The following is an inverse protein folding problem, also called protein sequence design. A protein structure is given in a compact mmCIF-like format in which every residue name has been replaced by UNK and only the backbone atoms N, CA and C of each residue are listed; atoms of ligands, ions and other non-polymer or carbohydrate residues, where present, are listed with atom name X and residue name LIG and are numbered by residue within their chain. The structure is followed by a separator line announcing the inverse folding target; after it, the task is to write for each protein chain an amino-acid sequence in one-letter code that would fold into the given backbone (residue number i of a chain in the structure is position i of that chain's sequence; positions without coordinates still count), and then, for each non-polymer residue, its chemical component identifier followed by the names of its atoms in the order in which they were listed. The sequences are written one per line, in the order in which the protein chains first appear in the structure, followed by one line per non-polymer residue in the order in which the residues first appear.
data_IF_821873036071
#
_entry.id   IF_821873036071
#
_cell.length_a   1.000
_cell.length_b   1.000
_cell.length_c   1.000
_cell.angle_alpha   90.00
_cell.angle_beta   90.00
_cell.angle_gamma   90.00
#
_symmetry.space_group_name_H-M   'P 1'
#
loop_
_entity.id
_entity.type
_entity.pdbx_description
1 polymer ?
#
# COMPACT_ATOMS: atom_id res chain seq x y z
N UNK A 1 -32.17 -58.18 -6.00
CA UNK A 1 -33.07 -57.70 -7.76
C UNK A 1 -32.05 -57.02 -8.08
N UNK A 2 -31.31 -57.35 -8.53
CA UNK A 2 -30.68 -57.67 -9.90
C UNK A 2 -30.43 -56.20 -10.63
N UNK A 3 -28.85 -56.11 -10.97
CA UNK A 3 -28.24 -56.38 -11.94
C UNK A 3 -28.99 -55.29 -13.41
N UNK A 4 -28.20 -54.72 -13.70
CA UNK A 4 -26.54 -55.04 -14.56
C UNK A 4 -26.62 -53.75 -15.54
N UNK A 5 -24.67 -53.62 -15.61
CA UNK A 5 -24.14 -53.51 -16.68
C UNK A 5 -24.22 -52.38 -17.90
N UNK A 6 -23.23 -51.44 -18.35
CA UNK A 6 -22.19 -52.09 -18.88
C UNK A 6 -21.34 -51.06 -19.83
N UNK A 7 -19.86 -51.23 -19.12
CA UNK A 7 -19.02 -50.45 -20.30
C UNK A 7 -18.83 -50.26 -21.10
N UNK A 8 -17.93 -48.84 -21.87
CA UNK A 8 -17.31 -49.16 -23.10
C UNK A 8 -15.90 -48.57 -22.79
N UNK A 9 -15.27 -49.49 -23.31
CA UNK A 9 -13.56 -48.67 -23.29
C UNK A 9 -13.20 -48.41 -24.47
N UNK A 10 -12.34 -47.36 -25.04
CA UNK A 10 -12.26 -46.99 -26.47
C UNK A 10 -10.80 -46.50 -26.31
N UNK A 11 -9.96 -46.96 -26.70
CA UNK A 11 -8.55 -47.11 -26.58
C UNK A 11 -8.46 -46.24 -28.25
N UNK A 12 -7.66 -44.88 -27.94
CA UNK A 12 -7.50 -45.10 -28.96
C UNK A 12 -5.83 -44.36 -28.71
N UNK A 13 -4.62 -44.88 -29.57
CA UNK A 13 -3.52 -45.51 -29.68
C UNK A 13 -2.72 -44.50 -30.00
N UNK A 14 -1.40 -44.47 -29.72
CA UNK A 14 0.17 -43.95 -29.38
C UNK A 14 0.17 -43.53 -31.32
N UNK A 15 0.51 -42.29 -31.65
CA UNK A 15 1.39 -42.04 -32.89
C UNK A 15 2.63 -41.56 -32.39
N UNK A 16 3.82 -42.20 -32.45
CA UNK A 16 5.00 -41.54 -32.54
C UNK A 16 5.18 -40.60 -33.58
N UNK A 17 5.71 -39.75 -33.65
CA UNK A 17 6.18 -39.09 -34.87
C UNK A 17 7.94 -38.71 -34.74
N UNK A 18 8.36 -39.30 -35.77
CA UNK A 18 9.83 -39.24 -35.78
C UNK A 18 11.07 -38.30 -35.99
N UNK A 19 12.00 -38.13 -35.53
CA UNK A 19 12.85 -36.98 -35.76
C UNK A 19 13.41 -37.70 -37.02
N UNK A 20 13.66 -37.33 -38.52
CA UNK A 20 14.44 -37.17 -39.29
C UNK A 20 13.89 -37.01 -40.36
N UNK A 21 14.89 -36.10 -40.92
CA UNK A 21 14.64 -35.88 -42.46
C UNK A 21 14.17 -34.77 -43.04
N UNK A 22 15.32 -33.82 -43.33
CA UNK A 22 14.84 -32.95 -44.82
C UNK A 22 16.22 -32.39 -44.83
N UNK A 23 17.36 -32.83 -45.33
CA UNK A 23 18.83 -32.16 -46.02
C UNK A 23 18.43 -32.29 -47.39
N UNK A 24 17.95 -31.07 -48.24
CA UNK A 24 18.78 -31.28 -49.68
C UNK A 24 18.38 -29.66 -50.88
N UNK A 25 18.80 -29.25 -50.80
CA UNK A 25 18.80 -29.06 -52.68
C UNK A 25 18.57 -27.37 -52.47
N UNK A 26 19.51 -26.56 -53.18
CA UNK A 26 18.78 -25.35 -53.88
C UNK A 26 19.84 -24.20 -54.02
N UNK A 27 21.15 -24.09 -54.89
CA UNK A 27 21.76 -23.00 -55.13
C UNK A 27 20.94 -22.09 -56.15
N UNK A 28 21.40 -21.33 -55.67
CA UNK A 28 21.39 -20.03 -56.50
C UNK A 28 21.73 -18.94 -56.24
N UNK A 29 22.66 -18.57 -57.46
CA UNK A 29 23.69 -17.42 -57.15
C UNK A 29 22.95 -16.13 -57.81
N UNK A 30 23.01 -14.88 -57.39
CA UNK A 30 23.09 -13.66 -58.09
C UNK A 30 23.54 -12.68 -57.02
N UNK A 31 24.61 -11.53 -57.06
CA UNK A 31 25.20 -10.54 -57.54
C UNK A 31 25.27 -10.03 -56.37
N UNK A 32 26.64 -9.15 -56.20
CA UNK A 32 27.22 -8.59 -55.55
C UNK A 32 26.71 -6.81 -56.23
N UNK A 33 26.00 -6.19 -55.76
CA UNK A 33 26.63 -4.72 -55.73
C UNK A 33 26.97 -3.86 -54.55
N UNK A 34 28.23 -4.03 -54.28
CA UNK A 34 28.65 -2.67 -53.55
C UNK A 34 28.57 -1.52 -54.06
N UNK A 35 27.85 -0.37 -52.99
CA UNK A 35 27.81 0.90 -53.10
C UNK A 35 28.69 1.36 -51.98
N UNK A 36 29.76 2.00 -51.75
CA UNK A 36 30.26 2.65 -50.58
C UNK A 36 29.64 4.08 -50.70
N UNK A 37 29.07 4.45 -49.63
CA UNK A 37 28.71 5.93 -49.50
C UNK A 37 29.13 6.09 -48.12
N UNK A 38 30.44 6.78 -48.24
CA UNK A 38 30.81 7.48 -46.88
C UNK A 38 30.15 8.80 -46.46
N UNK A 39 29.59 8.33 -45.57
CA UNK A 39 28.75 9.80 -44.88
C UNK A 39 29.35 9.80 -43.21
N UNK A 40 29.57 11.30 -43.72
CA UNK A 40 29.88 11.88 -41.83
C UNK A 40 29.00 11.36 -40.77
N UNK A 41 29.64 11.18 -39.57
CA UNK A 41 29.09 10.75 -38.67
C UNK A 41 28.65 11.84 -37.83
N UNK A 42 26.82 11.12 -38.15
CA UNK A 42 25.92 11.88 -37.27
C UNK A 42 25.51 10.61 -36.53
N UNK A 43 25.92 11.42 -35.35
CA UNK A 43 25.18 10.06 -34.00
C UNK A 43 23.79 10.02 -33.98
N UNK A 44 22.86 9.51 -34.77
CA UNK A 44 21.38 9.45 -34.38
C UNK A 44 20.93 9.10 -33.43
N UNK A 45 20.09 10.20 -32.48
CA UNK A 45 20.31 9.39 -31.01
C UNK A 45 19.01 8.08 -31.06
N UNK A 46 19.74 7.14 -30.60
CA UNK A 46 19.10 5.76 -30.37
C UNK A 46 17.57 6.40 -29.97
N UNK A 47 16.71 5.93 -30.83
CA UNK A 47 14.96 6.35 -30.37
C UNK A 47 14.61 5.11 -29.24
N UNK A 48 15.10 5.76 -27.84
CA UNK A 48 14.42 5.05 -27.17
C UNK A 48 13.52 4.56 -26.72
N UNK A 49 13.21 3.40 -26.25
CA UNK A 49 11.52 2.57 -26.16
C UNK A 49 10.73 4.02 -26.03
N UNK A 50 9.67 3.66 -26.56
CA UNK A 50 8.40 4.55 -26.12
C UNK A 50 7.21 3.72 -25.82
N UNK A 51 7.72 2.35 -25.30
CA UNK A 51 6.42 1.91 -24.29
C UNK A 51 7.03 1.74 -23.32
N UNK A 52 6.49 1.34 -22.12
CA UNK A 52 6.40 0.82 -20.87
C UNK A 52 5.54 0.11 -20.30
N UNK A 53 5.91 -0.71 -19.43
CA UNK A 53 4.55 -1.76 -18.64
C UNK A 53 4.67 -1.28 -16.89
N UNK A 54 3.23 -1.20 -16.50
CA UNK A 54 2.90 -0.79 -15.24
C UNK A 54 2.48 -1.68 -14.83
N UNK A 55 2.54 -2.06 -13.48
CA UNK A 55 2.41 -3.44 -12.72
C UNK A 55 1.63 -2.50 -11.49
N UNK A 56 0.39 -2.89 -11.40
CA UNK A 56 -0.55 -1.95 -10.53
C UNK A 56 -1.55 -2.75 -9.56
N UNK A 57 -0.99 -2.63 -8.39
CA UNK A 57 -1.73 -3.64 -7.03
C UNK A 57 -3.15 -2.32 -6.53
N UNK A 58 -3.23 -1.43 -7.26
CA UNK A 58 -4.21 -0.88 -7.13
C UNK A 58 -5.33 -0.75 -7.31
N UNK A 59 -6.56 -2.18 -7.38
CA UNK A 59 -7.16 -3.00 -8.26
C UNK A 59 -8.65 -2.21 -7.56
N UNK A 60 -9.12 -1.61 -6.63
CA UNK A 60 -10.48 -1.01 -6.30
C UNK A 60 -10.02 0.57 -7.09
N UNK A 61 -12.02 0.55 -7.30
CA UNK A 61 -12.27 1.25 -8.50
C UNK A 61 -11.73 2.68 -8.78
N UNK A 62 -11.87 3.21 -7.31
CA UNK A 62 -11.47 4.72 -7.54
C UNK A 62 -9.48 4.99 -7.37
N UNK A 63 -8.88 4.20 -6.74
CA UNK A 63 -7.23 4.18 -7.28
C UNK A 63 -7.12 3.53 -8.47
N UNK A 64 -7.55 2.60 -9.16
CA UNK A 64 -7.09 2.14 -9.94
C UNK A 64 -7.63 3.14 -11.31
N UNK A 65 -8.98 3.85 -11.66
CA UNK A 65 -9.51 5.10 -12.02
C UNK A 65 -8.12 6.15 -12.06
N UNK A 66 -7.89 6.48 -10.78
CA UNK A 66 -6.80 7.09 -10.43
C UNK A 66 -5.60 7.23 -11.26
N UNK A 67 -5.11 6.12 -11.08
CA UNK A 67 -3.58 5.81 -11.69
C UNK A 67 -3.83 5.48 -13.62
N UNK A 68 -5.03 5.34 -13.94
CA UNK A 68 -5.29 5.24 -15.18
C UNK A 68 -5.44 7.15 -15.89
N UNK A 69 -6.35 8.03 -15.16
CA UNK A 69 -5.98 9.48 -14.98
C UNK A 69 -4.69 10.08 -15.72
N UNK A 70 -3.47 9.45 -14.60
CA UNK A 70 -1.93 9.64 -14.63
C UNK A 70 -1.77 9.12 -15.61
N UNK A 71 -2.06 7.53 -16.44
CA UNK A 71 -1.25 7.21 -17.73
C UNK A 71 -1.84 8.03 -18.84
N UNK A 72 -3.17 8.15 -18.61
CA UNK A 72 -3.68 9.41 -19.85
C UNK A 72 -2.86 10.53 -19.94
N UNK A 73 -2.88 11.08 -19.17
CA UNK A 73 -1.80 12.21 -18.82
C UNK A 73 -0.36 12.06 -19.27
N UNK A 74 0.07 11.46 -18.79
CA UNK A 74 1.16 10.88 -19.06
C UNK A 74 1.67 10.60 -20.52
N UNK A 75 0.47 9.52 -21.12
CA UNK A 75 0.56 9.37 -22.39
C UNK A 75 0.47 10.69 -23.56
N UNK A 76 -0.62 11.51 -23.38
CA UNK A 76 -1.15 13.01 -23.85
C UNK A 76 0.63 13.97 -23.64
N UNK A 77 1.06 14.14 -22.97
CA UNK A 77 2.30 14.65 -22.82
C UNK A 77 3.38 14.66 -23.26
N UNK A 78 3.57 13.01 -23.35
CA UNK A 78 4.99 12.47 -23.83
C UNK A 78 4.62 11.62 -25.25
N UNK A 79 3.72 11.23 -25.41
CA UNK A 79 4.02 10.51 -26.80
C UNK A 79 3.89 8.85 -26.60
N UNK A 80 4.28 8.60 -25.31
CA UNK A 80 4.72 7.64 -25.16
C UNK A 80 3.50 6.70 -24.51
N UNK A 81 3.63 5.23 -24.99
CA UNK A 81 2.78 4.39 -24.43
C UNK A 81 3.02 3.47 -22.91
N UNK A 82 1.81 3.27 -22.24
CA UNK A 82 1.97 3.01 -21.09
C UNK A 82 0.95 1.73 -21.03
N UNK A 83 1.49 0.10 -20.84
CA UNK A 83 0.42 -0.59 -20.63
C UNK A 83 0.34 -1.15 -19.29
N UNK A 84 -0.97 -0.84 -19.08
CA UNK A 84 -0.84 -1.56 -17.61
C UNK A 84 -1.45 -2.42 -17.03
N UNK A 85 -0.95 -3.27 -16.29
CA UNK A 85 -1.20 -4.89 -15.68
C UNK A 85 -1.75 -4.38 -13.98
N UNK A 86 -3.11 -4.66 -14.12
CA UNK A 86 -3.55 -4.17 -12.51
C UNK A 86 -4.06 -5.65 -12.00
N UNK A 87 -3.27 -6.15 -10.99
CA UNK A 87 -3.82 -7.26 -9.84
C UNK A 87 -4.22 -6.87 -8.43
N UNK A 88 -4.75 -7.64 -7.82
CA UNK A 88 -5.24 -7.81 -6.79
C UNK A 88 -4.74 -7.04 -5.41
N UNK A 89 -4.89 -6.23 -4.69
CA UNK A 89 -4.21 -5.62 -3.73
C UNK A 89 -3.55 -6.49 -3.07
N UNK A 90 -3.98 -7.29 -2.44
CA UNK A 90 -3.77 -8.51 -1.63
C UNK A 90 -2.68 -9.60 -2.28
N UNK A 91 -3.05 -10.39 -3.54
CA UNK A 91 -1.97 -10.78 -4.64
C UNK A 91 -1.42 -10.29 -4.95
N UNK A 92 -1.01 -9.01 -4.95
CA UNK A 92 0.26 -8.31 -5.59
C UNK A 92 1.24 -8.25 -4.22
N UNK A 93 0.81 -7.89 -3.39
CA UNK A 93 1.48 -8.20 -2.07
C UNK A 93 2.48 -9.47 -1.75
N UNK A 94 1.08 -9.80 -1.81
CA UNK A 94 1.81 -11.58 -1.14
C UNK A 94 2.47 -12.05 -2.38
N UNK A 95 2.62 -11.83 -3.73
CA UNK A 95 3.43 -12.38 -4.62
C UNK A 95 4.41 -11.77 -4.97
N UNK A 96 4.77 -10.11 -4.40
CA UNK A 96 5.70 -9.33 -4.92
C UNK A 96 6.88 -9.98 -5.10
N UNK A 97 7.46 -10.90 -4.59
CA UNK A 97 9.14 -11.42 -4.62
C UNK A 97 9.02 -12.16 -5.44
N UNK A 98 7.89 -13.18 -5.78
CA UNK A 98 7.82 -14.06 -7.36
C UNK A 98 7.84 -12.87 -8.32
N UNK A 99 7.00 -11.85 -8.17
CA UNK A 99 6.84 -10.97 -9.54
C UNK A 99 8.16 -10.67 -9.82
N UNK A 100 8.66 -10.12 -8.84
CA UNK A 100 9.88 -9.28 -9.14
C UNK A 100 11.18 -9.61 -9.53
N UNK A 101 11.22 -11.38 -9.26
CA UNK A 101 12.42 -12.58 -9.92
C UNK A 101 11.51 -12.70 -10.70
N UNK A 102 10.73 -12.64 -11.26
CA UNK A 102 10.00 -13.41 -12.71
C UNK A 102 10.35 -12.32 -13.82
N UNK A 103 9.21 -11.97 -14.09
CA UNK A 103 9.07 -11.21 -15.20
C UNK A 103 7.88 -10.24 -15.14
N UNK A 104 8.62 -8.70 -14.17
CA UNK A 104 7.96 -7.90 -13.20
C UNK A 104 7.71 -6.75 -14.54
N UNK A 105 6.62 -5.84 -14.86
CA UNK A 105 6.34 -4.89 -15.09
C UNK A 105 7.86 -3.87 -15.45
N UNK A 106 7.45 -2.63 -16.27
CA UNK A 106 9.31 -2.08 -15.83
C UNK A 106 9.12 -0.96 -14.80
N UNK A 107 7.34 -0.35 -14.51
CA UNK A 107 7.42 0.10 -13.50
C UNK A 107 6.04 -0.34 -12.62
N UNK A 108 5.95 -0.04 -10.85
CA UNK A 108 5.15 -0.81 -10.34
C UNK A 108 4.91 -0.25 -9.19
N UNK A 109 3.75 -0.61 -8.83
CA UNK A 109 3.38 0.52 -7.49
C UNK A 109 3.47 -0.16 -5.80
N UNK A 110 4.39 1.36 -5.34
CA UNK A 110 4.75 0.55 -3.80
C UNK A 110 4.53 1.60 -2.67
N UNK A 111 5.63 0.87 -1.78
CA UNK A 111 5.26 1.70 -0.69
C UNK A 111 6.81 2.14 -0.19
N UNK A 112 6.77 3.23 0.58
CA UNK A 112 8.16 3.82 1.27
C UNK A 112 8.02 3.14 2.52
N UNK A 113 9.36 3.71 3.03
CA UNK A 113 9.98 2.95 3.84
C UNK A 113 10.32 1.25 4.26
N UNK A 114 10.85 0.84 5.25
CA UNK A 114 11.81 -0.54 5.10
C UNK A 114 11.39 -1.43 4.16
N UNK A 115 9.82 -1.51 3.57
CA UNK A 115 9.65 -2.56 2.57
C UNK A 115 9.88 -2.15 1.35
N UNK A 116 10.40 -1.09 0.97
CA UNK A 116 10.80 -0.36 -0.39
C UNK A 116 12.01 -0.90 0.13
N UNK A 117 12.82 -0.51 1.05
CA UNK A 117 14.38 -0.97 1.22
C UNK A 117 14.86 -2.20 1.34
N UNK A 118 13.96 -2.90 1.59
CA UNK A 118 13.94 -4.53 1.29
C UNK A 118 14.17 -5.24 0.17
N UNK A 119 13.39 -4.63 -0.98
CA UNK A 119 13.21 -5.25 -2.07
C UNK A 119 14.46 -4.73 -2.96
N UNK A 120 15.35 -2.99 -2.97
CA UNK A 120 16.06 -2.76 -2.90
C UNK A 120 17.58 -3.11 -2.89
N UNK A 121 17.32 -3.58 -1.68
CA UNK A 121 18.78 -4.29 -1.00
C UNK A 121 18.73 -5.55 -1.53
N UNK A 122 17.74 -6.33 -2.17
CA UNK A 122 17.67 -7.63 -2.83
C UNK A 122 18.44 -7.56 -4.27
N UNK A 123 18.73 -5.86 -4.80
CA UNK A 123 18.46 -6.02 -6.11
C UNK A 123 17.62 -6.03 -7.21
N UNK A 124 16.28 -6.32 -6.66
CA UNK A 124 15.10 -6.77 -7.47
C UNK A 124 14.63 -5.08 -7.60
N UNK A 125 14.68 -4.28 -7.41
CA UNK A 125 14.46 -3.11 -7.84
C UNK A 125 15.33 -1.89 -8.31
N UNK A 126 15.45 -1.24 -9.39
CA UNK A 126 16.46 -0.10 -9.77
C UNK A 126 16.44 1.03 -9.14
N UNK A 127 18.07 1.72 -8.59
CA UNK A 127 17.89 3.13 -8.52
C UNK A 127 17.41 4.03 -9.81
N UNK A 128 16.77 5.10 -9.08
CA UNK A 128 16.07 6.15 -9.43
C UNK A 128 17.15 7.26 -9.42
N UNK A 129 18.60 7.83 -9.24
CA UNK A 129 18.85 8.97 -8.86
C UNK A 129 18.95 9.58 -10.25
N UNK A 130 18.93 9.86 -11.26
CA UNK A 130 18.62 10.00 -12.50
C UNK A 130 17.04 10.55 -12.88
N UNK A 131 16.20 10.33 -11.73
CA UNK A 131 15.05 10.70 -12.20
C UNK A 131 14.98 11.62 -11.04
N UNK A 132 15.75 11.48 -10.10
CA UNK A 132 15.57 12.24 -8.41
C UNK A 132 16.43 13.45 -8.71
N UNK A 133 16.90 13.65 -9.28
CA UNK A 133 17.95 15.00 -10.09
C UNK A 133 17.32 15.32 -10.38
N UNK A 134 15.91 15.32 -11.37
CA UNK A 134 15.33 15.90 -12.16
C UNK A 134 13.89 16.63 -11.23
N UNK A 135 13.21 15.86 -10.05
CA UNK A 135 12.15 16.16 -9.56
C UNK A 135 12.07 16.04 -7.82
N UNK A 136 13.54 15.94 -7.51
CA UNK A 136 13.99 16.31 -5.94
C UNK A 136 13.31 18.06 -5.12
N UNK A 137 14.09 18.45 -5.78
CA UNK A 137 12.66 19.55 -5.57
C UNK A 137 12.01 19.59 -5.53
N UNK A 138 10.54 19.15 -5.60
CA UNK A 138 9.59 18.57 -5.61
C UNK A 138 8.92 17.77 -4.20
N UNK A 139 9.71 17.61 -3.56
CA UNK A 139 9.47 16.74 -2.34
C UNK A 139 10.11 17.56 -1.06
N UNK A 140 9.77 17.42 -0.13
CA UNK A 140 10.51 17.62 1.26
C UNK A 140 11.10 16.56 1.95
N UNK A 141 12.82 17.39 2.47
CA UNK A 141 13.50 15.88 2.84
C UNK A 141 13.18 14.67 3.19
N UNK A 142 11.99 15.17 4.53
CA UNK A 142 11.30 13.93 4.47
C UNK A 142 11.13 12.64 4.14
N UNK A 143 10.39 13.31 3.05
CA UNK A 143 9.95 12.43 1.23
C UNK A 143 11.04 11.83 0.77
N UNK A 144 12.38 12.59 0.74
CA UNK A 144 13.35 12.07 -0.15
C UNK A 144 14.00 11.46 0.84
N UNK A 145 13.56 11.28 2.29
CA UNK A 145 14.82 10.32 3.09
C UNK A 145 13.91 9.29 2.57
N UNK A 146 12.24 8.83 3.24
CA UNK A 146 11.91 7.93 2.87
C UNK A 146 11.99 6.98 1.36
N UNK A 147 12.58 7.59 0.53
CA UNK A 147 12.61 7.18 -0.60
C UNK A 147 13.98 6.71 -1.30
N UNK A 148 14.61 6.84 0.07
CA UNK A 148 16.50 6.18 -0.19
C UNK A 148 16.12 4.86 0.15
N UNK A 149 17.41 4.18 -0.11
CA UNK A 149 17.64 2.92 -0.27
C UNK A 149 18.84 2.72 1.08
N UNK A 150 19.49 1.62 1.61
CA UNK A 150 20.41 1.66 3.02
C UNK A 150 21.79 1.99 1.96
N UNK A 151 21.43 1.76 0.64
CA UNK A 151 22.83 1.86 -0.37
C UNK A 151 22.92 3.52 -0.42
N UNK A 152 22.05 4.34 0.26
CA UNK A 152 22.08 5.54 -0.25
C UNK A 152 21.24 6.20 -1.39
N UNK A 153 21.05 5.49 -2.44
CA UNK A 153 20.50 5.88 -3.74
C UNK A 153 19.04 5.70 -3.60
N UNK A 154 18.35 6.61 -4.57
CA UNK A 154 16.85 6.56 -4.70
C UNK A 154 16.19 5.20 -5.46
N UNK A 155 15.15 4.90 -4.80
CA UNK A 155 14.26 3.99 -5.50
C UNK A 155 13.09 4.39 -5.70
N UNK A 156 12.61 5.13 -4.95
CA UNK A 156 10.99 5.40 -4.95
C UNK A 156 10.73 6.62 -5.15
N UNK A 157 9.53 6.77 -6.20
CA UNK A 157 8.80 8.03 -6.23
C UNK A 157 7.08 8.18 -5.20
N UNK A 158 7.19 9.28 -4.42
CA UNK A 158 6.47 9.32 -3.64
C UNK A 158 4.66 9.54 -4.71
N UNK A 159 3.68 9.47 -4.74
CA UNK A 159 2.16 9.84 -4.95
C UNK A 159 1.81 10.64 -3.88
N UNK A 160 1.01 9.64 -3.45
CA UNK A 160 0.24 10.60 -1.82
C UNK A 160 0.84 10.00 -0.29
N UNK A 161 0.08 10.64 0.51
CA UNK A 161 -0.12 10.07 1.66
C UNK A 161 -1.56 10.22 2.13
N UNK A 162 -1.65 9.28 3.42
CA UNK A 162 -2.72 8.80 4.14
C UNK A 162 -2.86 8.76 5.36
N UNK A 163 -3.50 9.97 5.94
CA UNK A 163 -3.31 9.90 7.35
C UNK A 163 -4.40 8.78 7.80
N UNK A 164 -4.33 7.90 8.71
CA UNK A 164 -4.81 7.15 9.89
C UNK A 164 -5.40 8.07 10.79
N UNK A 165 -6.75 7.74 11.57
CA UNK A 165 -7.46 8.09 12.42
C UNK A 165 -8.94 7.74 12.65
N UNK A 166 -9.96 7.95 13.46
CA UNK A 166 -11.07 7.55 13.98
C UNK A 166 -11.74 8.56 12.48
N UNK A 167 -12.74 7.67 11.62
CA UNK A 167 -13.43 8.34 10.89
C UNK A 167 -14.63 7.93 11.25
N UNK A 168 -15.83 9.19 11.24
CA UNK A 168 -17.27 9.37 12.01
C UNK A 168 -17.95 10.03 10.97
N UNK A 169 -19.24 9.84 11.15
CA UNK A 169 -20.26 10.59 10.07
C UNK A 169 -21.09 11.96 11.35
N UNK A 170 -20.36 13.22 10.90
CA UNK A 170 -20.78 14.39 11.50
C UNK A 170 -22.21 14.25 12.36
N UNK A 171 -23.25 13.93 11.15
CA UNK A 171 -24.72 14.23 11.67
C UNK A 171 -24.90 12.86 12.66
N UNK A 172 -24.82 11.78 13.00
CA UNK A 172 -25.10 10.85 13.53
C UNK A 172 -24.44 11.19 14.93
N UNK A 173 -23.53 12.11 14.92
CA UNK A 173 -22.52 12.27 16.57
C UNK A 173 -22.97 13.78 16.71
N UNK A 174 -23.70 14.54 16.15
CA UNK A 174 -24.65 15.44 16.37
C UNK A 174 -25.95 15.07 16.88
N UNK A 175 -26.83 14.56 15.88
CA UNK A 175 -27.62 13.75 16.47
C UNK A 175 -28.08 13.14 17.73
N UNK A 176 -26.61 12.51 18.10
CA UNK A 176 -26.32 11.44 19.50
C UNK A 176 -25.65 12.69 20.85
N UNK A 177 -25.17 13.64 20.73
CA UNK A 177 -24.80 14.74 20.87
C UNK A 177 -23.00 13.79 21.88
N UNK A 178 -22.44 13.05 20.70
CA UNK A 178 -21.17 12.29 20.80
C UNK A 178 -19.89 13.73 20.55
N UNK A 179 -18.98 13.60 21.42
CA UNK A 179 -17.76 15.03 21.62
C UNK A 179 -16.73 14.27 21.10
N UNK A 180 -15.86 14.57 20.53
CA UNK A 180 -14.33 13.74 20.46
C UNK A 180 -13.51 13.48 21.42
N UNK A 181 -13.53 12.23 21.71
CA UNK A 181 -12.38 11.84 22.94
C UNK A 181 -11.05 12.41 22.95
N UNK A 182 -10.36 12.82 24.04
CA UNK A 182 -9.44 13.50 24.25
C UNK A 182 -7.76 12.20 24.75
N UNK A 183 -8.63 10.91 25.65
CA UNK A 183 -8.17 10.22 26.03
C UNK A 183 -8.60 9.05 25.96
N UNK A 184 -7.55 8.05 25.82
CA UNK A 184 -8.50 6.87 25.77
C UNK A 184 -9.53 6.14 26.96
N UNK A 185 -9.46 6.68 27.98
CA UNK A 185 -10.60 6.08 29.12
C UNK A 185 -12.01 7.32 28.49
N UNK A 186 -12.00 8.13 27.68
CA UNK A 186 -13.12 8.93 27.02
C UNK A 186 -13.51 8.04 25.62
N UNK A 187 -12.67 7.48 25.06
CA UNK A 187 -12.88 6.88 24.12
C UNK A 187 -13.73 5.22 23.96
N UNK A 188 -13.37 4.64 25.83
CA UNK A 188 -13.97 3.73 25.86
C UNK A 188 -15.34 4.01 26.11
N UNK A 189 -15.33 5.44 27.44
CA UNK A 189 -16.69 5.63 27.75
C UNK A 189 -17.57 6.34 26.79
N UNK A 190 -16.97 6.97 25.35
CA UNK A 190 -17.88 6.99 24.19
C UNK A 190 -18.47 5.55 23.57
N UNK A 191 -17.62 4.71 23.72
CA UNK A 191 -17.74 3.61 22.92
C UNK A 191 -18.89 3.00 23.56
N UNK A 192 -18.43 2.80 25.37
CA UNK A 192 -20.07 2.13 25.69
C UNK A 192 -21.24 2.99 25.81
N UNK A 193 -21.05 4.27 25.44
CA UNK A 193 -22.56 5.00 25.35
C UNK A 193 -22.96 4.77 23.56
N UNK A 194 -21.56 4.70 22.33
CA UNK A 194 -22.66 4.26 21.49
C UNK A 194 -23.34 3.05 21.46
N UNK A 195 -22.55 2.08 21.98
CA UNK A 195 -23.22 0.44 22.34
C UNK A 195 -24.83 0.93 22.84
N UNK A 196 -24.46 1.03 24.19
CA UNK A 196 -25.71 1.86 24.51
C UNK A 196 -27.07 2.43 23.78
N UNK A 197 -26.76 3.34 22.32
CA UNK A 197 -27.29 4.01 21.59
C UNK A 197 -27.78 2.62 20.52
N UNK A 198 -27.34 1.51 20.61
CA UNK A 198 -27.23 0.92 19.82
C UNK A 198 -26.34 0.70 18.12
N UNK A 199 -25.38 1.18 18.44
CA UNK A 199 -24.79 1.34 16.95
C UNK A 199 -23.51 0.45 17.32
N UNK A 200 -23.16 -0.35 16.28
CA UNK A 200 -21.49 -1.04 16.52
C UNK A 200 -20.62 0.56 16.96
N UNK A 201 -19.83 0.26 18.21
CA UNK A 201 -19.26 1.33 18.47
C UNK A 201 -18.20 1.72 17.77
N UNK A 202 -17.02 0.96 17.19
CA UNK A 202 -16.01 1.15 16.03
C UNK A 202 -16.38 -0.14 15.13
N UNK A 203 -16.26 0.03 13.95
CA UNK A 203 -16.46 -0.55 12.82
C UNK A 203 -14.86 -1.47 12.45
N UNK A 204 -15.01 -2.61 13.04
CA UNK A 204 -13.70 -3.12 12.65
C UNK A 204 -13.99 -4.24 11.69
N UNK A 205 -12.88 -4.44 10.41
CA UNK A 205 -12.73 -5.70 9.47
C UNK A 205 -11.45 -5.97 9.37
N UNK A 206 -11.54 -7.47 9.62
CA UNK A 206 -9.74 -7.81 9.39
C UNK A 206 -9.59 -9.00 8.66
N UNK A 207 -10.32 -9.37 7.43
CA UNK A 207 -10.82 -10.51 6.91
C UNK A 207 -9.04 -10.79 6.38
N UNK A 208 -8.66 -9.45 5.55
CA UNK A 208 -7.44 -9.24 5.16
C UNK A 208 -6.45 -9.54 6.28
N UNK A 209 -6.15 -9.32 6.90
CA UNK A 209 -5.48 -9.25 8.67
C UNK A 209 -4.68 -8.08 8.54
N UNK A 210 -4.36 -7.03 7.41
CA UNK A 210 -3.70 -5.89 7.75
C UNK A 210 -4.28 -4.80 8.79
N UNK A 211 -5.62 -4.72 8.34
CA UNK A 211 -5.94 -3.69 9.30
C UNK A 211 -5.64 -3.52 11.11
N UNK A 212 -6.21 -4.49 10.76
CA UNK A 212 -5.29 -4.97 12.71
C UNK A 212 -4.05 -4.46 13.14
N UNK A 213 -3.50 -4.22 12.14
CA UNK A 213 -1.45 -3.56 12.69
C UNK A 213 -1.52 -2.16 12.81
N UNK A 214 -2.45 -1.75 11.78
CA UNK A 214 -3.00 -0.17 12.30
C UNK A 214 -3.54 0.28 13.25
N UNK A 215 -4.21 -0.73 13.90
CA UNK A 215 -4.53 -0.33 15.38
C UNK A 215 -3.75 -0.78 16.40
N UNK A 216 -2.83 -1.82 16.18
CA UNK A 216 -1.53 -2.35 17.06
C UNK A 216 -0.75 -1.23 16.94
N UNK A 217 -0.48 -0.43 16.03
CA UNK A 217 0.43 0.76 15.47
C UNK A 217 0.27 1.83 16.47
N UNK A 218 -1.06 2.29 16.26
CA UNK A 218 -1.79 3.46 16.91
C UNK A 218 -1.32 2.76 18.52
N UNK A 219 -1.84 2.02 19.19
CA UNK A 219 -1.97 1.55 20.38
C UNK A 219 -0.37 1.93 20.67
N UNK A 220 0.58 0.81 20.25
CA UNK A 220 1.94 0.87 20.51
C UNK A 220 2.25 2.42 20.56
N UNK A 221 2.21 3.22 20.09
CA UNK A 221 3.01 4.27 19.57
C UNK A 221 2.16 5.09 20.76
N UNK A 222 0.94 5.22 21.35
CA UNK A 222 0.04 6.01 22.40
C UNK A 222 0.42 5.36 23.62
N UNK A 223 0.94 3.88 23.50
CA UNK A 223 1.57 4.03 25.14
C UNK A 223 2.92 3.72 25.42
N UNK A 224 3.48 3.56 24.60
CA UNK A 224 4.91 3.55 24.38
C UNK A 224 6.16 4.29 23.81
N UNK A 225 5.31 5.30 23.25
CA UNK A 225 5.86 6.06 21.88
C UNK A 225 6.60 5.51 20.63
N UNK A 226 6.92 6.87 20.11
CA UNK A 226 7.50 6.73 18.59
C UNK A 226 8.73 5.53 18.47
N UNK A 227 9.65 6.14 18.98
CA UNK A 227 11.00 5.54 19.08
C UNK A 227 10.68 3.81 19.63
N UNK A 228 9.82 3.40 20.64
CA UNK A 228 9.63 2.29 21.24
C UNK A 228 9.11 1.45 20.04
N UNK A 229 7.72 1.92 18.99
CA UNK A 229 7.48 1.27 18.49
C UNK A 229 8.25 0.70 16.87
N UNK A 230 9.15 2.30 16.29
CA UNK A 230 10.36 1.48 15.55
C UNK A 230 11.15 0.56 15.79
N UNK A 231 11.78 1.13 16.98
CA UNK A 231 12.71 -0.42 17.49
C UNK A 231 12.17 -1.73 17.06
N UNK A 232 10.68 -1.81 18.05
CA UNK A 232 10.23 -2.95 18.19
C UNK A 232 10.01 -3.65 16.30
N UNK A 233 9.61 -2.78 15.92
CA UNK A 233 8.95 -3.31 13.92
C UNK A 233 10.27 -3.57 13.63
N UNK A 234 11.76 -3.18 13.93
CA UNK A 234 13.39 -3.61 13.65
C UNK A 234 13.68 -4.67 14.73
N UNK A 235 12.98 -5.51 14.94
CA UNK A 235 13.77 -6.27 16.38
C UNK A 235 14.92 -5.69 16.94
N UNK A 236 14.89 -4.38 17.59
CA UNK A 236 15.36 -3.92 18.39
C UNK A 236 15.20 -3.87 19.59
N UNK A 237 14.18 -4.03 20.02
CA UNK A 237 13.17 -4.47 21.02
C UNK A 237 12.41 -5.65 21.17
N UNK A 238 12.51 -6.65 22.29
CA UNK A 238 11.94 -7.67 22.63
C UNK A 238 10.33 -7.83 22.23
N UNK A 239 9.69 -8.82 21.88
CA UNK A 239 8.32 -8.91 21.91
C UNK A 239 7.75 -9.12 22.98
N UNK A 240 8.94 -10.27 23.49
CA UNK A 240 8.19 -10.71 24.88
C UNK A 240 9.01 -9.62 26.40
N UNK A 241 8.56 -8.57 26.32
CA UNK A 241 8.82 -7.37 27.29
C UNK A 241 6.88 -6.87 27.97
N UNK A 242 7.04 -6.36 28.96
CA UNK A 242 5.57 -5.53 29.57
C UNK A 242 5.37 -4.43 28.56
N UNK A 243 5.89 -3.85 28.11
CA UNK A 243 5.34 -2.87 27.17
C UNK A 243 5.14 -3.36 26.13
N UNK A 244 5.48 -4.35 25.77
CA UNK A 244 4.49 -4.89 24.45
C UNK A 244 2.84 -5.32 24.90
N UNK A 245 3.17 -6.45 26.19
CA UNK A 245 1.91 -6.89 26.99
C UNK A 245 0.74 -5.96 27.44
N UNK A 246 1.47 -4.79 27.46
CA UNK A 246 0.62 -3.40 27.90
C UNK A 246 -0.23 -2.91 26.29
N UNK A 247 0.47 -2.94 25.51
CA UNK A 247 -0.32 -2.71 24.25
C UNK A 247 -1.34 -3.66 23.86
N UNK A 248 -1.29 -5.08 23.92
CA UNK A 248 -2.30 -5.54 23.91
C UNK A 248 -3.74 -5.75 25.32
N UNK A 249 -3.34 -5.52 26.46
CA UNK A 249 -3.89 -5.45 27.35
C UNK A 249 -4.73 -3.58 27.38
N UNK A 250 -4.41 -2.93 26.21
CA UNK A 250 -5.06 -1.56 26.20
C UNK A 250 -6.20 -1.77 25.20
N UNK A 251 -5.70 -3.21 24.44
CA UNK A 251 -6.18 -3.14 22.84
C UNK A 251 -7.58 -3.99 23.39
N UNK A 252 -7.26 -4.86 24.43
CA UNK A 252 -8.23 -5.98 25.07
C UNK A 252 -9.46 -4.76 25.29
N UNK A 253 -9.49 -3.89 25.78
CA UNK A 253 -10.19 -2.77 26.58
C UNK A 253 -11.57 -2.30 25.10
N UNK A 254 -10.97 -2.29 24.21
CA UNK A 254 -11.81 -2.00 22.46
C UNK A 254 -12.21 -3.26 22.23
N UNK A 255 -11.80 -4.57 22.42
CA UNK A 255 -12.64 -5.72 21.47
C UNK A 255 -13.85 -5.90 21.95
N UNK A 256 -14.41 -5.62 23.14
CA UNK A 256 -16.04 -5.60 22.95
C UNK A 256 -16.75 -4.57 22.16
N UNK A 257 -16.14 -3.76 21.51
CA UNK A 257 -16.86 -2.64 21.22
C UNK A 257 -16.46 -2.54 19.50
N UNK A 258 -15.57 -3.57 19.09
CA UNK A 258 -15.34 -3.90 17.81
C UNK A 258 -16.71 -4.47 17.01
N UNK A 259 -16.59 -4.50 15.19
CA UNK A 259 -17.65 -5.22 14.63
C UNK A 259 -17.85 -6.75 15.35
N UNK A 260 -18.70 -7.64 15.60
CA UNK A 260 -18.58 -8.75 16.09
C UNK A 260 -18.04 -9.77 15.77
N UNK A 261 -18.64 -9.62 13.89
CA UNK A 261 -18.01 -10.18 12.56
C UNK A 261 -16.10 -9.76 11.96
N UNK A 262 -15.40 -9.27 12.81
CA UNK A 262 -14.47 -8.42 12.09
C UNK A 262 -13.30 -9.39 11.45
N UNK A 263 -13.15 -10.41 11.54
CA UNK A 263 -12.53 -11.89 11.19
C UNK A 263 -13.16 -12.15 9.55
N UNK A 264 -14.55 -11.72 9.66
CA UNK A 264 -15.35 -11.78 7.93
C UNK A 264 -15.41 -10.83 7.43
N UNK A 265 -15.32 -9.47 7.88
CA UNK A 265 -15.54 -8.48 7.19
C UNK A 265 -14.24 -7.59 6.36
N UNK A 266 -14.43 -7.54 5.32
CA UNK A 266 -13.42 -6.62 4.32
C UNK A 266 -13.64 -5.51 4.85
N UNK A 267 -12.46 -4.62 4.53
CA UNK A 267 -12.00 -3.31 5.15
C UNK A 267 -13.35 -2.22 4.50
N UNK A 268 -13.75 -2.62 2.81
CA UNK A 268 -15.01 -1.98 2.56
C UNK A 268 -16.47 -2.18 3.55
N UNK A 269 -16.49 -3.34 4.14
CA UNK A 269 -17.77 -3.88 4.01
C UNK A 269 -18.16 -2.77 5.70
N UNK A 270 -16.62 -3.13 6.52
CA UNK A 270 -16.14 -2.05 7.52
C UNK A 270 -16.93 -0.23 7.27
N UNK A 271 -16.34 -0.13 5.88
CA UNK A 271 -16.81 1.62 5.76
C UNK A 271 -18.12 1.61 5.42
N UNK A 272 -18.96 0.94 4.70
CA UNK A 272 -20.62 0.40 4.46
C UNK A 272 -21.07 1.06 5.81
N UNK A 273 -20.55 -0.27 7.14
CA UNK A 273 -21.33 -0.05 8.16
C UNK A 273 -21.44 2.11 8.70
N UNK A 274 -19.96 2.17 8.47
CA UNK A 274 -19.86 3.60 9.26
C UNK A 274 -20.76 4.71 8.32
N UNK A 275 -20.87 3.95 6.48
CA UNK A 275 -21.74 5.11 5.92
C UNK A 275 -22.94 4.87 6.38
N UNK A 276 -23.90 4.04 6.48
CA UNK A 276 -24.55 4.03 6.49
C UNK A 276 -25.42 4.34 8.61
N UNK A 277 -24.29 5.00 8.49
CA UNK A 277 -24.49 5.16 10.12
C UNK A 277 -25.12 4.18 11.39
N UNK A 278 -25.18 2.67 10.76
CA UNK A 278 -24.79 1.34 12.10
C UNK A 278 -23.51 1.15 12.80
N UNK A 279 -22.23 2.10 12.49
CA UNK A 279 -20.87 1.95 13.33
C UNK A 279 -20.94 3.32 13.46
N UNK A 280 -20.34 3.64 14.82
CA UNK A 280 -20.12 5.06 15.42
C UNK A 280 -19.09 5.72 15.01
N UNK A 281 -17.91 5.19 14.78
CA UNK A 281 -16.68 4.99 13.93
C UNK A 281 -15.90 4.48 13.69
N UNK A 282 -14.79 4.56 13.10
CA UNK A 282 -13.93 3.54 11.77
C UNK A 282 -12.75 4.21 12.32
N UNK A 283 -11.19 2.96 12.71
CA UNK A 283 -10.35 3.44 12.61
C UNK A 283 -9.65 2.89 11.29
N UNK A 284 -9.19 4.13 10.41
CA UNK A 284 -8.65 3.31 8.92
C UNK A 284 -7.95 4.92 8.53
N UNK A 285 -7.33 4.10 6.99
CA UNK A 285 -7.05 5.77 6.58
C UNK A 285 -7.89 6.16 5.69
N UNK A 286 -7.75 7.50 5.60
CA UNK A 286 -8.28 8.65 4.90
C UNK A 286 -8.76 7.94 3.11
N UNK A 287 -8.06 7.02 2.98
CA UNK A 287 -9.03 6.35 2.06
C UNK A 287 -10.31 5.28 1.90
N UNK A 288 -10.89 5.29 3.44
CA UNK A 288 -12.01 4.84 3.81
C UNK A 288 -13.07 5.74 2.78
N UNK A 289 -13.03 6.94 2.67
CA UNK A 289 -13.59 7.56 1.82
C UNK A 289 -14.15 7.36 0.35
N UNK A 290 -13.16 6.43 0.22
CA UNK A 290 -13.52 6.45 -1.03
C UNK A 290 -14.77 4.97 -1.43
N UNK A 291 -15.28 4.54 -0.34
CA UNK A 291 -16.31 3.87 -0.48
C UNK A 291 -17.87 4.61 -0.67
N UNK A 292 -17.68 5.96 -0.18
CA UNK A 292 -18.82 6.87 -0.40
C UNK A 292 -19.06 7.17 -2.05
N UNK A 293 -19.95 6.50 -2.49
CA UNK A 293 -20.68 7.24 -3.79
C UNK A 293 -21.10 8.42 -3.33
N UNK A 294 -22.16 8.91 -2.38
CA UNK A 294 -23.29 9.46 -2.17
C UNK A 294 -21.97 10.51 -1.76
N UNK A 295 -22.28 11.90 -2.41
CA UNK A 295 -21.78 13.13 -1.77
C UNK A 295 -22.53 13.88 -0.57
N UNK A 296 -23.72 13.54 0.08
CA UNK A 296 -23.96 14.08 0.79
C UNK A 296 -23.36 13.30 2.17
N UNK A 297 -22.79 11.95 1.99
CA UNK A 297 -22.46 10.76 2.91
C UNK A 297 -21.07 11.43 3.37
N UNK A 298 -20.28 11.34 1.83
CA UNK A 298 -18.72 11.96 1.87
C UNK A 298 -18.60 13.34 2.29
N UNK A 299 -19.31 14.29 2.14
CA UNK A 299 -19.48 15.59 3.10
C UNK A 299 -19.80 15.44 4.28
N UNK A 300 -20.39 14.66 4.70
CA UNK A 300 -20.43 13.94 6.42
C UNK A 300 -19.62 13.86 7.27
N UNK A 301 -18.26 13.00 6.38
CA UNK A 301 -17.41 12.45 7.31
C UNK A 301 -16.33 13.02 7.55
N UNK A 302 -15.60 13.04 9.07
CA UNK A 302 -15.08 13.66 9.43
C UNK A 302 -14.01 12.84 10.15
N UNK A 303 -13.03 13.07 11.19
CA UNK A 303 -12.01 12.39 11.60
C UNK A 303 -11.33 13.29 13.00
N UNK A 304 -10.87 12.73 13.74
CA UNK A 304 -9.64 12.70 15.17
C UNK A 304 -8.84 11.72 14.99
N UNK A 305 -7.72 12.23 15.19
CA UNK A 305 -6.40 11.31 15.73
C UNK A 305 -6.67 10.31 16.80
N UNK A 306 -5.96 9.32 16.76
CA UNK A 306 -5.93 8.13 17.92
C UNK A 306 -6.17 8.84 19.36
N UNK A 307 -6.59 8.90 20.28
CA UNK A 307 -6.61 9.82 21.39
C UNK A 307 -5.51 9.09 22.13
N UNK A 308 -4.83 9.75 23.26
CA UNK A 308 -3.64 9.81 24.15
C UNK A 308 -3.87 8.43 25.09
N UNK A 309 -2.88 7.99 25.74
CA UNK A 309 -2.92 6.18 26.44
C UNK A 309 -1.70 6.72 27.82
N UNK A 310 -0.75 6.70 27.42
CA UNK A 310 -0.01 7.14 28.59
C UNK A 310 1.40 8.18 28.25
N UNK A 311 0.90 8.33 26.79
CA UNK A 311 2.20 9.40 26.09
C UNK A 311 1.51 10.49 25.64
N UNK A 312 1.20 11.25 26.88
CA UNK A 312 0.55 12.51 26.48
C UNK A 312 1.43 13.60 25.91
N UNK A 313 0.69 14.40 24.89
CA UNK A 313 1.38 14.95 23.60
C UNK A 313 2.02 14.70 22.38
N UNK A 314 1.96 12.95 22.60
CA UNK A 314 2.55 12.76 21.41
C UNK A 314 1.53 13.05 19.94
N UNK A 315 2.25 13.76 19.20
CA UNK A 315 1.70 14.12 17.61
C UNK A 315 2.46 12.80 16.87
N UNK A 316 3.10 11.75 17.04
CA UNK A 316 3.32 10.46 15.89
C UNK A 316 1.93 10.50 15.49
N UNK A 317 1.78 10.42 14.09
CA UNK A 317 0.83 9.61 13.47
C UNK A 317 1.42 8.36 12.29
N UNK A 318 0.32 7.68 11.95
CA UNK A 318 0.37 6.89 10.75
C UNK A 318 0.06 7.47 10.09
N UNK A 319 0.94 7.13 8.87
CA UNK A 319 0.61 8.61 7.05
C UNK A 319 1.80 7.48 6.32
N UNK A 320 1.05 6.48 5.60
CA UNK A 320 1.43 5.81 4.70
C UNK A 320 1.77 6.85 3.63
N UNK A 321 3.37 6.48 2.42
CA UNK A 321 3.58 7.14 1.64
C UNK A 321 2.99 6.08 0.49
N UNK A 322 2.67 6.34 -0.25
CA UNK A 322 2.19 5.22 -1.58
C UNK A 322 2.91 6.23 -2.73
N UNK A 323 3.11 4.92 -3.32
CA UNK A 323 3.82 5.61 -4.97
C UNK A 323 4.63 4.37 -6.10
N UNK A 324 5.80 4.85 -6.68
CA UNK A 324 6.02 3.63 -7.73
C UNK A 324 7.61 3.49 -7.95
N UNK A 325 7.73 2.15 -7.85
CA UNK A 325 9.47 1.66 -8.31
C UNK A 325 9.57 1.59 -9.62
N UNK A 326 11.17 1.37 -10.14
CA UNK A 326 11.38 0.63 -10.95
C UNK A 326 11.45 -0.80 -10.77
N UNK A 327 11.10 -1.70 -11.40
CA UNK A 327 11.86 -3.18 -11.38
C UNK A 327 13.26 -3.01 -11.60
N UNK A 328 14.18 -4.28 -11.38
CA UNK A 328 15.39 -3.91 -12.19
C UNK A 328 15.55 -4.01 -14.17
N UNK A 329 14.61 -4.83 -14.48
CA UNK A 329 14.59 -4.30 -16.17
C UNK A 329 14.02 -3.37 -16.43
N UNK A 330 13.15 -2.58 -15.44
CA UNK A 330 12.74 -1.11 -16.23
C UNK A 330 13.67 -0.31 -15.59
N UNK A 331 14.90 -0.33 -15.15
CA UNK A 331 15.60 0.24 -14.75
C UNK A 331 16.68 0.56 -16.44
N UNK A 332 16.70 0.10 -17.35
CA UNK A 332 16.64 0.06 -18.26
C UNK A 332 15.94 1.16 -19.70
N UNK A 333 14.50 0.87 -19.11
CA UNK A 333 13.80 1.57 -19.80
C UNK A 333 13.64 3.24 -20.11
N UNK A 334 13.96 3.85 -20.95
CA UNK A 334 13.75 5.43 -20.84
C UNK A 334 12.61 5.93 -20.42
N UNK A 335 11.33 4.74 -21.13
CA UNK A 335 9.99 5.38 -21.58
C UNK A 335 9.12 5.01 -19.59
N UNK A 336 9.91 4.23 -18.72
CA UNK A 336 9.53 3.87 -17.45
C UNK A 336 10.27 4.75 -16.52
N UNK A 337 11.43 5.09 -16.65
CA UNK A 337 11.60 6.55 -16.23
C UNK A 337 11.23 8.12 -16.38
N UNK A 338 10.64 7.90 -17.75
CA UNK A 338 9.86 9.39 -17.85
C UNK A 338 8.18 9.40 -17.29
N UNK A 339 7.72 7.82 -16.87
CA UNK A 339 6.89 8.21 -16.49
C UNK A 339 7.11 8.42 -14.91
N UNK A 340 8.45 7.71 -14.27
CA UNK A 340 8.33 8.21 -12.65
C UNK A 340 8.60 9.66 -12.79
N UNK A 341 9.18 9.99 -13.32
CA UNK A 341 9.31 11.79 -13.20
C UNK A 341 8.05 12.13 -13.54
N UNK A 342 7.21 12.09 -14.50
CA UNK A 342 5.96 12.78 -14.78
C UNK A 342 5.24 12.54 -13.61
N UNK A 343 5.12 11.05 -12.79
CA UNK A 343 4.05 11.01 -11.32
C UNK A 343 4.92 11.90 -10.33
N UNK A 344 6.42 11.97 -10.04
CA UNK A 344 6.73 13.19 -9.32
C UNK A 344 6.60 14.56 -9.80
N UNK A 345 5.85 15.07 -10.56
CA UNK A 345 5.18 16.55 -10.85
C UNK A 345 4.29 16.92 -10.22
N UNK A 346 4.27 17.97 -9.86
CA UNK A 346 2.93 18.62 -9.33
C UNK A 346 1.43 17.93 -10.66
N UNK A 347 1.67 17.97 -11.75
CA UNK A 347 0.81 17.99 -12.78
C UNK A 347 0.58 16.30 -12.73
N UNK A 348 1.46 15.15 -12.58
CA UNK A 348 1.31 14.11 -12.52
C UNK A 348 0.58 13.40 -11.51
N UNK A 349 0.43 14.41 -9.97
CA UNK A 349 -0.23 13.83 -8.86
C UNK A 349 -1.33 14.57 -9.16
N UNK A 350 -1.51 16.03 -9.33
CA UNK A 350 -3.09 16.21 -9.85
C UNK A 350 -4.06 15.52 -10.64
N UNK A 351 -3.27 14.90 -11.53
CA UNK A 351 -4.19 13.91 -12.26
C UNK A 351 -4.76 12.69 -11.72
N UNK A 352 -3.83 12.26 -10.58
CA UNK A 352 -4.19 11.13 -9.60
C UNK A 352 -5.12 12.07 -9.02
N UNK A 353 -5.32 13.02 -8.07
CA UNK A 353 -6.11 13.59 -7.30
C UNK A 353 -7.28 13.75 -7.78
N UNK A 354 -6.76 14.74 -8.94
CA UNK A 354 -8.56 14.76 -9.88
C UNK A 354 -9.11 13.92 -10.16
N UNK A 355 -9.07 12.53 -9.66
CA UNK A 355 -9.94 10.82 -9.18
C UNK A 355 -10.25 10.74 -8.16
N UNK A 356 -9.01 11.13 -7.32
CA UNK A 356 -9.14 10.23 -6.02
C UNK A 356 -8.94 11.30 -5.08
N UNK A 357 -10.20 11.96 -4.51
CA UNK A 357 -9.75 13.20 -3.60
C UNK A 357 -9.60 12.65 -2.16
N UNK A 358 -9.71 11.48 -1.41
CA UNK A 358 -9.21 10.71 -0.16
C UNK A 358 -8.49 10.95 0.16
N UNK A 359 -7.01 10.77 -0.65
CA UNK A 359 -5.42 11.43 -0.56
C UNK A 359 -4.67 12.65 -0.14
N UNK A 360 -3.93 12.61 -0.46
CA UNK A 360 -3.21 13.93 0.13
C UNK A 360 -1.73 13.88 -0.64
N UNK A 361 -1.23 14.49 -1.62
CA UNK A 361 -0.24 14.69 -2.83
C UNK A 361 0.61 15.27 -2.28
N UNK A 362 2.00 14.94 -2.39
CA UNK A 362 3.19 15.03 -1.83
C UNK A 362 3.99 15.48 -2.65
N UNK A 363 3.82 16.57 -3.81
CA UNK A 363 4.92 17.35 -4.36
C UNK A 363 3.98 18.74 -4.00
N UNK A 364 5.49 19.42 -3.80
CA UNK A 364 5.25 21.01 -3.64
C UNK A 364 5.19 21.29 -5.05
N UNK A 365 4.43 22.50 -4.88
CA UNK A 365 3.81 23.48 -6.10
C UNK A 365 2.46 22.45 -6.58
N UNK A 366 2.45 21.43 -6.43
CA UNK A 366 0.65 20.65 -6.75
C UNK A 366 -0.46 22.07 -6.52
N UNK A 367 -1.27 22.05 -7.20
CA UNK A 367 -2.38 22.86 -6.81
C UNK A 367 -3.52 22.45 -5.91
N UNK A 368 -4.24 22.27 -4.80
CA UNK A 368 -4.09 22.46 -3.55
C UNK A 368 -5.66 22.91 -2.87
N UNK A 369 -5.95 23.93 -4.41
CA UNK A 369 -7.13 24.72 -4.51
C UNK A 369 -8.10 23.93 -4.10
N UNK A 370 -8.01 22.57 -4.88
CA UNK A 370 -8.99 21.38 -5.04
C UNK A 370 -9.27 20.80 -3.87
N UNK A 371 -8.90 20.69 -2.31
CA UNK A 371 -8.84 20.75 -1.18
C UNK A 371 -9.96 20.89 -0.66
N UNK A 372 -10.76 20.12 -0.21
CA UNK A 372 -12.15 20.09 0.83
C UNK A 372 -11.66 20.78 2.18
N UNK A 373 -12.58 21.00 3.21
CA UNK A 373 -11.84 21.16 4.52
C UNK A 373 -11.64 19.89 5.39
N UNK A 374 -11.97 18.56 4.97
CA UNK A 374 -11.51 17.68 5.15
C UNK A 374 -10.05 17.09 4.74
N UNK A 375 -9.88 17.58 3.88
CA UNK A 375 -8.48 17.42 3.17
C UNK A 375 -7.34 17.97 3.87
N UNK A 376 -7.76 19.85 3.98
CA UNK A 376 -6.82 20.40 4.93
C UNK A 376 -6.60 20.33 6.00
N UNK A 377 -7.79 19.43 6.76
CA UNK A 377 -7.81 19.19 7.99
C UNK A 377 -6.62 17.85 8.18
N UNK A 378 -6.87 17.03 7.23
CA UNK A 378 -5.80 15.86 7.16
C UNK A 378 -4.22 16.72 6.92
N UNK A 379 -4.20 17.37 6.35
CA UNK A 379 -2.43 17.65 5.66
C UNK A 379 -2.07 18.37 6.94
N UNK A 380 -3.07 19.14 7.94
CA UNK A 380 -2.55 19.78 9.27
C UNK A 380 -2.46 18.74 10.20
N UNK A 381 -2.80 17.72 9.97
CA UNK A 381 -2.22 16.57 11.30
C UNK A 381 -0.63 15.95 10.60
N UNK A 382 -0.48 16.13 9.50
CA UNK A 382 0.52 15.42 9.09
C UNK A 382 1.43 16.90 8.81
N UNK A 383 1.00 18.04 8.83
CA UNK A 383 2.26 18.77 8.86
C UNK A 383 2.50 19.42 10.60
N UNK A 384 1.70 19.18 11.27
CA UNK A 384 1.71 19.07 13.06
C UNK A 384 2.51 17.84 13.48
N UNK A 385 2.69 17.02 12.58
CA UNK A 385 3.00 15.53 13.46
C UNK A 385 4.52 15.52 13.36
N UNK A 386 5.14 15.07 14.68
CA UNK A 386 6.38 15.01 14.62
C UNK A 386 7.38 14.27 14.86
N UNK A 387 6.24 12.82 14.59
CA UNK A 387 6.83 11.22 13.62
C UNK A 387 6.06 10.83 13.34
N UNK A 388 6.37 10.44 12.28
CA UNK A 388 5.37 9.42 11.05
C UNK A 388 5.44 8.29 10.81
N UNK A 389 4.95 7.30 11.16
CA UNK A 389 4.91 5.86 10.63
C UNK A 389 4.60 5.66 9.59
N UNK A 390 5.10 4.32 8.75
CA UNK A 390 4.72 4.08 7.26
C UNK A 390 3.61 3.09 7.45
N UNK A 391 3.53 2.50 8.72
CA UNK A 391 2.40 1.61 8.96
C UNK A 391 3.40 -0.01 9.07
N UNK A 392 2.59 -0.72 10.29
CA UNK A 392 3.46 -2.11 10.62
C UNK A 392 4.08 -2.96 9.12
N UNK A 393 3.45 -3.28 8.15
CA UNK A 393 4.19 -4.15 7.41
C UNK A 393 4.87 -3.01 6.36
N UNK A 394 5.22 -1.92 6.41
CA UNK A 394 5.92 -1.42 5.88
C UNK A 394 6.97 -0.76 6.66
N UNK A 395 7.20 -1.05 7.97
CA UNK A 395 8.09 -0.21 8.78
C UNK A 395 9.27 -1.72 9.40
N UNK A 396 8.53 -2.84 9.46
CA UNK A 396 8.61 -4.20 9.60
C UNK A 396 9.11 -5.30 8.85
N UNK A 397 9.87 -6.35 8.56
CA UNK A 397 10.18 -7.16 7.83
C UNK A 397 9.27 -7.97 7.52
N UNK A 398 9.00 -7.96 5.91
CA UNK A 398 7.62 -8.81 5.28
C UNK A 398 7.19 -10.02 5.52
N UNK A 399 8.20 -10.79 6.27
CA UNK A 399 7.78 -12.26 6.64
C UNK A 399 7.62 -11.77 8.17
N UNK A 400 7.74 -10.96 9.15
CA UNK A 400 7.18 -10.67 10.67
C UNK A 400 6.35 -10.27 10.09
N UNK A 401 5.73 -9.65 9.00
CA UNK A 401 4.21 -8.98 8.88
C UNK A 401 3.24 -9.58 8.59
N UNK A 402 3.63 -10.39 7.51
CA UNK A 402 2.65 -11.56 6.81
C UNK A 402 2.40 -12.80 7.35
N UNK A 403 3.74 -13.49 8.14
CA UNK A 403 3.88 -14.49 8.47
C UNK A 403 3.57 -14.68 9.81
N UNK A 404 4.05 -13.50 11.01
CA UNK A 404 3.85 -13.81 12.23
C UNK A 404 2.98 -13.14 13.07
N UNK A 405 2.57 -11.43 12.46
CA UNK A 405 1.62 -10.32 12.85
C UNK A 405 0.38 -10.88 12.52
N UNK A 406 0.49 -11.59 11.29
CA UNK A 406 -1.04 -11.24 11.12
C UNK A 406 -2.15 -12.58 11.53
N UNK A 407 -1.03 -13.69 11.91
CA UNK A 407 -1.93 -14.63 12.58
C UNK A 407 -2.57 -14.22 14.02
N UNK A 408 -0.92 -13.72 14.47
CA UNK A 408 -1.39 -12.99 15.90
C UNK A 408 -2.11 -12.38 16.73
N UNK A 409 -2.20 -11.20 15.13
CA UNK A 409 -3.83 -10.37 15.82
C UNK A 409 -5.40 -11.41 15.10
N UNK A 410 -5.15 -11.86 14.40
CA UNK A 410 -6.14 -12.53 14.39
C UNK A 410 -6.47 -13.56 15.53
N UNK A 411 -5.61 -14.14 16.18
CA UNK A 411 -5.72 -15.19 17.28
C UNK A 411 -6.27 -14.17 18.29
N UNK A 412 -5.31 -12.73 18.59
CA UNK A 412 -5.97 -11.90 19.82
C UNK A 412 -7.38 -11.79 19.28
N UNK A 413 -7.87 -11.64 18.28
CA UNK A 413 -8.67 -10.65 17.95
C UNK A 413 -10.04 -11.79 17.94
N UNK A 414 -10.05 -13.09 18.52
CA UNK A 414 -10.62 -14.11 18.27
C UNK A 414 -10.86 -14.32 19.53
N UNK A 415 -9.63 -14.61 20.57
CA UNK A 415 -9.94 -15.11 21.95
C UNK A 415 -9.46 -13.88 23.07
N UNK A 416 -8.71 -12.67 22.40
CA UNK A 416 -8.16 -11.80 23.52
C UNK A 416 -6.88 -12.10 24.02
N UNK A 417 -6.08 -13.12 23.82
CA UNK A 417 -5.17 -13.73 23.83
C UNK A 417 -3.72 -13.38 23.09
N UNK A 418 -2.70 -13.28 24.07
CA UNK A 418 -1.39 -13.52 23.33
C UNK A 418 -0.34 -13.91 23.39
N UNK A 419 0.33 -14.53 22.81
CA UNK A 419 1.64 -14.99 23.19
C UNK A 419 3.02 -14.72 22.79
N UNK A 420 3.63 -13.29 23.26
CA UNK A 420 4.59 -12.79 23.26
C UNK A 420 5.51 -13.30 22.84
N UNK A 421 6.00 -14.96 23.79
CA UNK A 421 7.25 -15.40 24.25
C UNK A 421 7.34 -15.80 22.48
N UNK A 422 6.19 -16.36 21.93
CA UNK A 422 6.12 -16.89 20.43
C UNK A 422 6.58 -15.67 19.84
N UNK A 423 5.65 -15.14 19.72
CA UNK A 423 6.15 -13.41 19.07
C UNK A 423 7.98 -13.19 18.92
N UNK A 424 8.20 -13.19 19.84
CA UNK A 424 10.20 -13.32 20.27
C UNK A 424 10.37 -14.05 19.33
N UNK A 425 10.44 -15.27 19.92
CA UNK A 425 10.99 -16.87 19.16
C UNK A 425 11.03 -16.33 17.11
N UNK A 426 9.47 -15.84 16.81
CA UNK A 426 9.58 -15.94 15.69
C UNK A 426 10.41 -15.04 14.88
N UNK A 427 10.12 -13.70 15.40
CA UNK A 427 10.51 -12.62 15.42
C UNK A 427 12.55 -12.99 15.17
N UNK A 428 13.08 -13.34 16.18
CA UNK A 428 14.34 -13.42 16.42
C UNK A 428 14.90 -14.46 15.45
N UNK A 429 14.17 -15.58 15.08
CA UNK A 429 14.28 -16.41 13.90
C UNK A 429 14.42 -15.86 12.37
N UNK A 430 13.89 -14.72 11.97
CA UNK A 430 13.46 -14.05 10.80
C UNK A 430 14.20 -13.11 10.51
N UNK A 431 14.48 -12.21 11.61
CA UNK A 431 15.61 -11.22 11.37
C UNK A 431 17.10 -11.76 11.62
N UNK A 432 17.45 -12.59 12.25
CA UNK A 432 18.76 -13.52 12.07
C UNK A 432 19.13 -14.15 10.98
N UNK A 433 18.08 -14.51 10.12
CA UNK A 433 18.22 -15.23 8.69
C UNK A 433 18.39 -14.00 7.65
N UNK A 434 18.24 -12.26 7.79
CA UNK A 434 19.02 -11.59 6.84
C UNK A 434 20.54 -11.34 6.86
#
# INVERSE_FOLDING_TARGET
MTSDKLSVLGDISKSHLNRRALLSGGVGVAAISMLAACSTGGSTPSSGSKTTSFGSGASDDVPKRAYAAVVEAFQKKSGDTVKTNTVAHNDFQNNINTYLQGSPDDSFTWFAGYRMRYYAGKGLAAPIDDVWDKIGGNFSEGLAKASTGDDGKKYFVPNYNYPWGFFYRKSVWAAKGYTVPAKFDDLIALSKKMQADGLVPIAFADKDGWPAMGTFDYINMRTNGYKFHMDLTAHKESWDQKKVKDVFDNWKQLLPYQSPNALGLTWQEGAQLLGEGKAGMYLLGSFVTQQFTDATVLADIDFFPFPEIAMEGTTAVEAPIDGLMLSKKGGSNPAAKAFLQFLGTPAGQEAYFSVDKSNLMTAKGADTSGYSEFNKKLADVIGNAKSISQFFDRDALPAMANNVMIPALQGFLKDGTIDTANLEAQAKALYAAQ
#
